data_IF_892809163974
#
_entry.id   IF_892809163974
#
_cell.length_a   1.000
_cell.length_b   1.000
_cell.length_c   1.000
_cell.angle_alpha   90.00
_cell.angle_beta   90.00
_cell.angle_gamma   90.00
#
_symmetry.space_group_name_H-M   'P 1'
#
loop_
_entity.id
_entity.type
_entity.pdbx_description
1 polymer ?
#
# COMPACT_ATOMS: atom_id res chain seq x y z
N UNK A 1 21.57 -5.81 -7.09
CA UNK A 1 20.29 -5.62 -6.50
C UNK A 1 19.53 -4.51 -6.65
N UNK A 2 18.59 -4.28 -7.13
CA UNK A 2 17.56 -3.25 -7.64
C UNK A 2 16.98 -2.85 -6.49
N UNK A 3 17.27 -2.07 -6.00
CA UNK A 3 16.51 -1.43 -4.52
C UNK A 3 15.64 -0.69 -4.95
N UNK A 4 14.73 -0.55 -4.19
CA UNK A 4 13.57 0.59 -4.07
C UNK A 4 14.08 1.75 -4.74
N UNK A 5 12.51 2.09 -5.21
CA UNK A 5 13.01 3.22 -6.34
C UNK A 5 13.39 4.48 -5.80
N UNK A 6 13.08 4.33 -4.08
CA UNK A 6 12.63 5.55 -3.36
C UNK A 6 14.04 6.09 -2.81
N UNK A 7 14.72 4.27 -2.32
CA UNK A 7 16.09 4.42 -1.25
C UNK A 7 16.76 3.51 -1.74
N UNK A 8 18.33 3.81 -1.09
CA UNK A 8 19.59 3.37 -1.76
C UNK A 8 19.40 1.94 -0.37
N UNK A 9 19.70 0.68 -1.06
CA UNK A 9 19.13 -0.81 -0.18
C UNK A 9 20.44 -1.98 -0.58
N UNK A 10 20.98 -2.17 0.29
CA UNK A 10 22.56 -3.13 0.54
C UNK A 10 21.94 -4.07 1.43
N UNK A 11 22.22 -5.70 0.88
CA UNK A 11 22.23 -6.88 1.46
C UNK A 11 24.21 -6.85 2.00
N UNK A 12 24.10 -7.54 3.04
CA UNK A 12 25.73 -7.56 4.17
C UNK A 12 25.27 -8.59 4.86
N UNK A 13 25.45 -9.90 4.32
CA UNK A 13 25.33 -11.32 5.15
C UNK A 13 24.15 -11.29 4.86
N UNK A 14 23.63 -11.36 6.69
CA UNK A 14 22.02 -11.69 7.31
C UNK A 14 21.65 -10.46 7.49
N UNK A 15 22.31 -9.11 6.92
CA UNK A 15 21.88 -7.75 7.36
C UNK A 15 21.59 -6.78 6.18
N UNK A 16 20.67 -6.35 6.27
CA UNK A 16 20.12 -5.40 5.55
C UNK A 16 20.24 -3.60 5.51
N UNK A 17 21.18 -2.96 5.16
CA UNK A 17 21.70 -1.62 5.04
C UNK A 17 20.11 -1.01 3.96
N UNK A 18 19.49 0.34 4.67
CA UNK A 18 18.36 0.80 4.34
C UNK A 18 19.38 2.75 4.28
N UNK A 19 19.28 3.01 3.50
CA UNK A 19 19.96 4.64 2.94
C UNK A 19 18.67 5.25 2.75
N UNK A 20 18.00 6.23 3.37
CA UNK A 20 16.80 7.10 2.85
C UNK A 20 17.33 7.87 1.95
N UNK A 21 16.82 8.10 1.07
CA UNK A 21 17.12 9.27 -0.18
C UNK A 21 15.91 10.29 0.49
N UNK A 22 16.09 11.85 0.29
CA UNK A 22 15.71 12.76 0.55
C UNK A 22 13.95 12.21 0.40
N UNK A 23 13.05 12.73 0.81
CA UNK A 23 11.19 12.93 0.40
C UNK A 23 11.46 13.04 -1.01
N UNK A 24 10.80 12.39 -2.26
CA UNK A 24 10.41 12.83 -3.28
C UNK A 24 8.81 13.09 -2.82
N UNK A 25 7.92 13.90 -3.92
CA UNK A 25 6.64 14.63 -3.38
C UNK A 25 6.08 13.22 -3.89
N UNK A 26 6.08 12.22 -3.37
CA UNK A 26 5.09 11.14 -3.77
C UNK A 26 3.88 11.51 -2.75
N UNK A 27 2.87 11.35 -3.45
CA UNK A 27 1.90 11.62 -2.54
C UNK A 27 0.72 10.71 -2.32
N UNK A 28 1.16 9.67 -2.32
CA UNK A 28 0.27 8.46 -1.90
C UNK A 28 1.06 7.61 -0.57
N UNK A 29 2.48 7.09 -1.06
CA UNK A 29 3.47 6.74 -0.45
C UNK A 29 4.10 7.53 0.79
N UNK A 30 4.41 7.34 1.44
CA UNK A 30 5.42 7.95 2.39
C UNK A 30 7.04 7.68 2.36
N UNK A 31 8.07 8.18 3.02
CA UNK A 31 9.08 7.66 2.48
C UNK A 31 10.24 7.99 4.06
N UNK A 32 9.15 7.72 5.27
CA UNK A 32 9.55 7.89 6.72
C UNK A 32 10.38 6.91 7.33
N UNK A 33 11.54 7.23 7.74
CA UNK A 33 13.01 6.61 8.15
C UNK A 33 12.58 6.28 9.95
N UNK A 34 11.48 7.33 10.60
CA UNK A 34 11.65 6.95 11.61
C UNK A 34 10.00 6.06 12.30
N UNK A 35 9.61 6.49 11.16
CA UNK A 35 7.80 5.75 11.36
C UNK A 35 8.37 4.21 10.72
N UNK A 36 9.18 3.92 10.08
CA UNK A 36 9.86 2.53 9.63
C UNK A 36 10.70 1.75 11.22
N UNK A 37 11.64 2.65 11.57
CA UNK A 37 12.51 2.20 12.61
C UNK A 37 11.26 2.03 14.27
N UNK A 38 10.10 3.20 13.73
CA UNK A 38 9.73 2.65 15.53
C UNK A 38 8.53 1.42 15.09
N UNK A 39 8.06 1.06 13.65
CA UNK A 39 7.05 0.20 13.21
C UNK A 39 7.89 -1.10 13.73
N UNK A 40 9.12 -1.26 13.10
CA UNK A 40 10.05 -2.63 13.81
C UNK A 40 10.41 -2.28 15.41
N UNK A 41 10.43 -1.67 16.42
CA UNK A 41 10.62 -1.67 17.39
C UNK A 41 9.07 -2.23 18.27
N UNK A 42 7.83 -1.46 17.88
CA UNK A 42 6.73 -1.57 18.58
C UNK A 42 6.15 -2.95 18.21
N UNK A 43 6.61 -3.90 16.85
CA UNK A 43 6.24 -5.00 16.43
C UNK A 43 7.36 -5.98 16.78
N UNK A 44 8.42 -6.00 17.32
CA UNK A 44 8.91 -7.17 17.60
C UNK A 44 8.97 -8.11 18.21
N UNK A 45 9.78 -9.08 17.75
CA UNK A 45 9.31 -10.75 18.42
C UNK A 45 7.52 -11.09 17.85
N UNK A 46 6.77 -10.43 17.11
CA UNK A 46 5.77 -10.73 16.27
C UNK A 46 5.50 -11.71 15.08
N UNK A 47 6.95 -11.85 14.48
CA UNK A 47 7.18 -12.22 13.15
C UNK A 47 6.79 -11.12 12.43
N UNK A 48 6.10 -10.69 12.24
CA UNK A 48 5.25 -9.23 11.60
C UNK A 48 6.49 -8.83 10.39
N UNK A 49 7.26 -8.21 11.42
CA UNK A 49 8.53 -7.10 11.00
C UNK A 49 9.73 -8.19 11.23
N UNK A 50 10.93 -7.12 10.27
CA UNK A 50 12.09 -7.55 10.48
C UNK A 50 12.47 -7.04 11.72
N UNK A 51 13.61 -7.99 12.50
CA UNK A 51 14.30 -7.43 13.57
C UNK A 51 15.42 -5.93 13.37
N UNK A 52 14.74 -5.20 14.13
CA UNK A 52 15.90 -4.30 14.20
C UNK A 52 16.87 -4.21 14.63
N UNK A 53 18.11 -3.45 13.91
CA UNK A 53 19.38 -3.82 14.90
C UNK A 53 20.00 -2.44 14.91
N UNK A 54 19.88 -1.43 13.92
CA UNK A 54 20.64 -0.18 14.76
C UNK A 54 20.19 0.53 13.64
N UNK A 55 19.96 1.88 13.69
CA UNK A 55 19.58 3.19 12.74
C UNK A 55 20.32 4.19 13.37
N UNK A 56 20.41 5.49 12.80
CA UNK A 56 21.25 5.97 13.02
C UNK A 56 20.95 7.73 11.61
N UNK A 57 21.92 8.51 11.40
CA UNK A 57 22.31 9.16 10.51
C UNK A 57 23.78 9.63 9.82
N UNK A 58 24.01 9.33 8.87
CA UNK A 58 25.39 9.30 7.98
C UNK A 58 24.82 10.19 6.60
N UNK A 59 26.17 11.76 6.88
CA UNK A 59 26.17 13.10 6.04
C UNK A 59 24.81 13.54 6.12
N UNK A 60 23.65 13.45 7.37
CA UNK A 60 22.49 14.15 7.11
C UNK A 60 21.46 13.27 6.61
N UNK A 61 21.63 12.08 6.19
CA UNK A 61 20.50 11.01 5.78
C UNK A 61 20.45 9.87 7.12
N UNK A 62 19.07 9.99 7.18
CA UNK A 62 18.98 8.71 7.79
C UNK A 62 19.07 7.64 7.04
N UNK A 63 19.87 6.32 8.38
CA UNK A 63 19.69 5.02 7.82
C UNK A 63 19.12 3.63 8.83
N UNK A 64 18.98 2.76 8.31
CA UNK A 64 18.49 1.58 9.14
C UNK A 64 19.16 0.36 8.88
N UNK A 65 19.46 -0.29 9.80
CA UNK A 65 19.75 -1.75 9.53
C UNK A 65 18.82 -2.66 10.13
N UNK A 66 18.31 -3.36 9.57
CA UNK A 66 17.71 -4.89 9.76
C UNK A 66 17.97 -6.28 9.36
N UNK A 67 17.48 -7.43 9.99
CA UNK A 67 17.58 -8.39 9.80
C UNK A 67 17.19 -9.09 8.35
N UNK A 68 17.82 -9.57 7.57
CA UNK A 68 17.50 -10.00 6.80
C UNK A 68 16.91 -11.20 6.24
N UNK A 69 15.55 -11.30 6.29
CA UNK A 69 14.59 -12.35 5.73
C UNK A 69 15.13 -13.10 4.52
N UNK A 70 15.48 -14.43 5.00
CA UNK A 70 16.01 -15.35 3.88
C UNK A 70 14.24 -16.16 3.59
N UNK A 71 13.90 -15.25 2.70
CA UNK A 71 12.69 -16.21 1.80
C UNK A 71 12.49 -15.37 0.44
N UNK A 72 11.53 -15.73 -0.42
CA UNK A 72 11.30 -15.04 -2.05
C UNK A 72 10.31 -14.00 -1.56
N UNK A 73 10.28 -12.83 -2.67
CA UNK A 73 8.73 -12.57 -2.53
C UNK A 73 7.85 -12.94 -2.69
N UNK A 74 6.08 -12.66 -2.01
CA UNK A 74 4.93 -13.34 -2.01
C UNK A 74 5.18 -13.15 -3.53
N UNK A 75 3.87 -14.70 -4.28
CA UNK A 75 3.81 -14.85 -5.40
C UNK A 75 2.23 -15.16 -5.31
N UNK A 76 1.75 -16.27 -4.51
CA UNK A 76 0.41 -16.83 -4.46
C UNK A 76 -0.18 -17.34 -3.06
N UNK A 77 -1.29 -17.69 -2.79
CA UNK A 77 -2.15 -17.20 -1.61
C UNK A 77 -2.18 -16.24 -0.98
N UNK A 78 -3.04 -15.66 -1.66
CA UNK A 78 -3.75 -14.46 -0.99
C UNK A 78 -4.35 -14.29 0.29
N UNK A 79 -5.04 -15.55 0.60
CA UNK A 79 -5.90 -15.85 1.92
C UNK A 79 -4.87 -16.16 3.07
N UNK A 80 -3.49 -16.10 3.01
CA UNK A 80 -2.43 -15.93 4.12
C UNK A 80 -2.29 -14.85 4.09
N UNK A 81 -2.54 -13.66 3.05
CA UNK A 81 -1.57 -12.84 3.80
C UNK A 81 -3.24 -11.87 3.67
N UNK A 82 -4.07 -12.04 3.71
CA UNK A 82 -5.48 -11.70 4.21
C UNK A 82 -5.59 -12.05 6.06
N UNK A 83 -5.13 -13.07 6.11
CA UNK A 83 -4.80 -13.80 7.62
C UNK A 83 -3.32 -12.52 8.46
N UNK A 84 -2.31 -12.16 7.77
CA UNK A 84 -1.69 -11.94 7.88
C UNK A 84 -1.89 -10.27 8.36
N UNK A 85 -2.88 -9.32 7.50
CA UNK A 85 -3.40 -8.15 7.54
C UNK A 85 -4.06 -8.08 8.65
N UNK A 86 -4.99 -9.64 8.96
CA UNK A 86 -5.92 -8.96 10.11
C UNK A 86 -5.37 -9.58 11.45
N UNK A 87 -3.92 -9.87 11.46
CA UNK A 87 -3.32 -10.09 12.70
C UNK A 87 -2.45 -8.67 12.98
N UNK A 88 -2.41 -8.00 11.82
CA UNK A 88 -1.91 -6.46 12.05
C UNK A 88 -2.64 -6.11 12.54
N UNK A 89 -4.07 -5.66 11.90
CA UNK A 89 -4.81 -4.74 12.07
C UNK A 89 -5.36 -4.71 13.93
N UNK A 90 -5.12 -5.84 14.36
CA UNK A 90 -5.43 -6.47 15.42
C UNK A 90 -4.79 -6.03 16.59
N UNK A 91 -3.20 -5.80 16.47
CA UNK A 91 -2.21 -4.74 17.13
C UNK A 91 -2.53 -3.61 17.41
N UNK A 92 -1.92 -3.01 19.05
CA UNK A 92 -2.15 -1.75 19.20
C UNK A 92 -1.40 -0.95 18.00
N UNK A 93 -1.94 0.51 17.81
CA UNK A 93 -1.16 1.05 17.58
C UNK A 93 0.41 2.04 18.34
N UNK A 94 1.11 2.20 17.69
CA UNK A 94 2.10 3.39 18.68
C UNK A 94 2.10 4.73 18.59
N UNK A 95 2.80 5.16 19.46
CA UNK A 95 3.37 6.87 19.21
C UNK A 95 3.42 7.35 18.45
N UNK A 96 3.11 8.55 17.87
CA UNK A 96 3.74 9.52 16.53
C UNK A 96 3.37 8.60 14.77
N UNK A 97 2.33 7.61 15.19
CA UNK A 97 1.34 7.23 13.91
C UNK A 97 0.70 8.49 13.69
N UNK A 98 0.58 9.16 11.90
CA UNK A 98 -0.39 10.11 11.48
C UNK A 98 -1.59 9.23 11.18
N UNK A 99 -2.79 10.25 11.67
CA UNK A 99 -3.82 9.69 10.57
C UNK A 99 -3.71 9.42 9.18
N UNK A 100 -4.52 8.16 9.33
CA UNK A 100 -4.68 7.63 7.26
C UNK A 100 -5.94 8.27 7.29
N UNK A 101 -6.18 7.62 5.78
CA UNK A 101 -7.50 8.60 4.82
C UNK A 101 -8.38 7.27 5.65
N UNK A 102 -9.65 8.23 5.42
CA UNK A 102 -11.03 7.98 6.53
C UNK A 102 -12.03 7.68 6.43
N UNK A 103 -12.61 6.92 5.29
CA UNK A 103 -13.80 7.47 4.62
C UNK A 103 -14.10 7.69 3.12
N UNK A 104 -14.99 8.29 2.23
CA UNK A 104 -14.99 8.60 1.48
C UNK A 104 -14.67 9.65 0.68
N UNK A 105 -15.05 10.96 1.73
CA UNK A 105 -14.65 12.16 1.90
C UNK A 105 -13.12 12.25 1.94
N UNK A 106 -12.52 11.54 2.82
CA UNK A 106 -10.78 11.75 2.48
C UNK A 106 -9.91 11.15 1.77
N UNK A 107 -10.36 10.31 1.37
CA UNK A 107 -10.19 9.39 -0.68
C UNK A 107 -10.35 10.46 -1.29
N UNK A 108 -11.62 11.24 -1.61
CA UNK A 108 -11.74 12.17 -2.66
C UNK A 108 -11.02 13.11 -2.27
N UNK A 109 -10.57 14.12 -1.04
CA UNK A 109 -9.99 15.18 -1.19
C UNK A 109 -8.34 14.48 -1.11
N UNK A 110 -8.12 13.69 -1.21
CA UNK A 110 -6.49 12.89 -1.17
C UNK A 110 -6.54 12.70 -2.69
N UNK A 111 -7.47 11.90 -3.45
CA UNK A 111 -7.28 11.96 -5.35
C UNK A 111 -7.18 13.39 -5.50
N UNK A 112 -8.33 14.35 -5.53
CA UNK A 112 -8.22 15.22 -6.02
C UNK A 112 -6.99 16.34 -5.57
N UNK A 113 -6.41 16.27 -4.55
CA UNK A 113 -4.66 16.73 -4.22
C UNK A 113 -3.87 16.29 -5.25
N UNK A 114 -3.68 14.56 -5.49
CA UNK A 114 -2.75 13.98 -6.60
C UNK A 114 -3.46 14.75 -7.83
N UNK A 115 -4.74 14.58 -8.57
CA UNK A 115 -4.28 15.32 -9.40
C UNK A 115 -4.45 16.67 -9.65
N UNK A 116 -4.42 17.29 -8.57
CA UNK A 116 -4.19 19.21 -8.90
C UNK A 116 -2.51 19.00 -8.95
N UNK A 117 -1.91 18.13 -8.69
CA UNK A 117 -0.24 18.27 -9.19
C UNK A 117 -0.35 18.07 -10.51
N UNK A 118 -1.22 17.65 -11.39
CA UNK A 118 -0.94 17.52 -13.02
C UNK A 118 -1.76 18.15 -14.07
N UNK A 119 -1.07 18.49 -14.72
CA UNK A 119 -1.32 19.45 -15.64
C UNK A 119 -3.33 19.36 -15.72
N UNK A 120 -4.07 20.40 -15.35
CA UNK A 120 -5.21 21.14 -15.47
C UNK A 120 -6.06 19.97 -16.23
N UNK A 121 -5.48 20.82 -17.79
CA UNK A 121 -5.84 20.97 -18.98
C UNK A 121 -5.62 19.55 -20.06
N UNK A 122 -5.42 18.05 -19.20
CA UNK A 122 -4.73 17.34 -19.91
C UNK A 122 -6.26 16.17 -19.99
N UNK A 123 -6.57 15.83 -21.05
CA UNK A 123 -7.22 14.87 -21.44
C UNK A 123 -7.47 13.89 -20.27
N UNK A 124 -6.79 12.78 -19.97
CA UNK A 124 -6.65 11.92 -18.98
C UNK A 124 -6.83 12.44 -17.40
N UNK A 125 -6.44 13.79 -16.89
CA UNK A 125 -7.37 14.33 -15.53
C UNK A 125 -8.62 14.41 -16.23
N UNK A 126 -9.12 15.03 -16.94
CA UNK A 126 -10.59 15.15 -16.95
C UNK A 126 -11.09 13.37 -17.35
N UNK A 127 -10.54 12.97 -17.53
CA UNK A 127 -11.31 11.32 -17.54
C UNK A 127 -11.58 11.18 -16.31
N UNK A 128 -10.32 11.04 -15.52
CA UNK A 128 -10.28 10.36 -14.09
C UNK A 128 -11.19 11.46 -13.07
N UNK A 129 -10.99 12.71 -12.93
CA UNK A 129 -12.69 13.18 -12.99
C UNK A 129 -13.73 13.13 -12.98
N UNK A 130 -14.10 12.68 -14.30
CA UNK A 130 -15.66 12.46 -14.64
C UNK A 130 -16.03 11.07 -14.12
N UNK A 131 -15.07 10.16 -13.87
CA UNK A 131 -14.91 8.79 -13.28
C UNK A 131 -15.28 8.77 -11.66
N UNK A 132 -15.27 10.09 -10.91
CA UNK A 132 -15.56 10.43 -9.87
C UNK A 132 -16.87 9.55 -9.27
N UNK A 133 -16.79 8.79 -7.97
CA UNK A 133 -17.80 7.70 -7.65
C UNK A 133 -19.12 8.92 -6.87
N UNK A 134 -20.31 8.08 -6.85
CA UNK A 134 -21.31 8.78 -6.27
C UNK A 134 -21.25 7.68 -5.04
N UNK A 135 -21.97 8.69 -4.03
CA UNK A 135 -22.43 7.83 -2.69
C UNK A 135 -21.57 8.82 -1.58
N UNK A 136 -21.48 8.24 -0.48
CA UNK A 136 -21.04 8.54 0.84
C UNK A 136 -20.50 7.30 1.70
N UNK A 137 -19.91 7.38 2.22
CA UNK A 137 -19.03 5.77 3.33
C UNK A 137 -18.56 6.98 4.80
N UNK A 138 -18.98 6.68 5.26
CA UNK A 138 -18.72 7.58 7.17
C UNK A 138 -17.48 7.26 7.19
N UNK A 139 -16.38 8.03 7.95
CA UNK A 139 -15.50 7.79 8.93
C UNK A 139 -15.69 6.92 9.88
N UNK A 140 -14.46 5.78 9.92
CA UNK A 140 -14.57 5.22 11.30
C UNK A 140 -14.40 5.66 12.26
N UNK A 141 -14.99 5.88 13.51
CA UNK A 141 -14.32 6.35 14.57
C UNK A 141 -13.16 5.28 15.70
N UNK A 142 -13.06 3.94 15.48
CA UNK A 142 -11.94 3.00 15.68
C UNK A 142 -10.87 2.67 14.52
N UNK A 143 -9.84 3.71 14.81
CA UNK A 143 -8.84 3.08 13.91
C UNK A 143 -8.05 1.91 13.65
N UNK A 144 -6.94 1.02 13.14
CA UNK A 144 -6.41 0.14 13.56
C UNK A 144 -5.49 0.65 13.22
N UNK A 145 -4.35 -0.08 13.51
CA UNK A 145 -2.72 0.63 13.00
C UNK A 145 -2.44 -0.70 11.36
N UNK A 146 -2.66 0.44 10.27
CA UNK A 146 -2.17 -0.33 9.12
C UNK A 146 -0.94 -0.04 8.75
N UNK A 147 -0.54 -1.27 7.84
CA UNK A 147 0.82 -0.72 6.88
C UNK A 147 1.09 0.08 6.17
N UNK A 148 0.22 0.84 5.54
CA UNK A 148 -0.22 1.36 4.30
C UNK A 148 0.68 1.42 3.22
N UNK A 149 0.97 0.55 2.91
CA UNK A 149 1.66 0.03 1.61
C UNK A 149 1.77 -1.49 1.56
N UNK A 150 0.82 -2.68 1.62
CA UNK A 150 1.05 -3.83 1.77
C UNK A 150 1.01 -4.13 0.42
N UNK A 151 1.97 -3.61 -0.33
CA UNK A 151 1.75 -4.04 -1.62
C UNK A 151 2.57 -5.70 -2.12
N UNK A 152 2.63 -6.52 -3.17
CA UNK A 152 3.26 -7.55 -3.15
C UNK A 152 5.02 -7.58 -3.17
N UNK A 153 5.50 -6.88 -3.21
CA UNK A 153 6.82 -6.23 -3.06
C UNK A 153 7.11 -6.23 -1.68
N UNK A 154 6.35 -6.24 -1.05
CA UNK A 154 6.84 -5.73 1.01
C UNK A 154 6.40 -7.05 1.46
N UNK A 155 5.92 -8.43 0.54
CA UNK A 155 5.36 -9.36 1.60
C UNK A 155 7.00 -10.64 1.12
N UNK A 156 7.82 -11.23 2.36
CA UNK A 156 8.40 -12.13 1.99
C UNK A 156 7.77 -13.53 2.93
N UNK A 157 7.78 -14.35 1.61
CA UNK A 157 7.64 -15.77 2.35
C UNK A 157 8.98 -16.37 2.67
N UNK A 158 8.73 -16.75 3.55
CA UNK A 158 9.65 -17.83 4.06
C UNK A 158 8.96 -18.46 5.55
N UNK A 159 9.92 -20.25 5.60
CA UNK A 159 9.10 -20.99 6.36
C UNK A 159 7.81 -21.53 6.46
N UNK A 160 7.07 -21.02 5.23
CA UNK A 160 5.60 -21.47 5.54
C UNK A 160 4.20 -19.90 6.36
N UNK A 161 5.32 -19.26 6.27
CA UNK A 161 4.44 -17.79 6.87
C UNK A 161 4.72 -16.73 6.20
N UNK A 162 4.68 -15.25 6.37
CA UNK A 162 4.39 -14.25 5.91
C UNK A 162 5.67 -13.05 6.90
N UNK A 163 6.32 -12.14 5.99
CA UNK A 163 6.61 -11.39 6.85
C UNK A 163 6.35 -9.97 6.01
N UNK A 164 5.90 -8.46 6.68
CA UNK A 164 6.04 -7.59 5.90
C UNK A 164 7.03 -6.48 6.17
N UNK A 165 7.47 -6.19 4.80
CA UNK A 165 9.09 -5.38 5.00
C UNK A 165 8.60 -3.98 4.56
N UNK A 166 9.39 -2.84 4.54
CA UNK A 166 8.97 -1.40 4.13
C UNK A 166 8.03 -0.61 4.68
N UNK A 167 8.43 -0.75 6.18
CA UNK A 167 7.85 0.24 7.41
C UNK A 167 7.56 1.72 7.09
N UNK A 168 7.88 2.45 6.11
CA UNK A 168 7.78 3.95 5.83
C UNK A 168 6.12 4.48 5.71
N UNK A 169 5.48 3.49 5.55
CA UNK A 169 3.71 3.95 5.76
C UNK A 169 3.26 4.07 6.79
N UNK A 170 3.14 3.23 7.62
CA UNK A 170 2.25 2.83 8.63
C UNK A 170 1.43 4.37 8.91
N UNK A 171 0.23 4.04 9.63
CA UNK A 171 -0.69 5.09 9.84
C UNK A 171 -1.88 4.08 11.01
N UNK A 172 -2.34 5.19 11.90
CA UNK A 172 -3.36 4.95 12.55
C UNK A 172 -4.46 5.13 11.53
N UNK A 173 -5.52 4.20 10.71
CA UNK A 173 -6.05 4.37 9.53
C UNK A 173 -7.30 3.29 9.65
N UNK A 174 -7.78 3.35 8.70
CA UNK A 174 -9.45 2.65 7.93
C UNK A 174 -8.15 1.38 7.28
N UNK A 175 -8.53 0.15 8.21
CA UNK A 175 -7.91 -1.41 7.99
C UNK A 175 -8.06 -1.98 6.74
N UNK A 176 -9.42 -1.19 5.93
CA UNK A 176 -9.81 -1.46 4.35
C UNK A 176 -8.53 -0.39 3.42
N UNK A 177 -8.21 -0.07 3.53
CA UNK A 177 -6.83 1.38 3.31
C UNK A 177 -5.99 -0.43 2.45
N UNK A 178 -5.33 -1.30 3.42
CA UNK A 178 -4.78 -2.70 3.35
C UNK A 178 -5.06 -2.98 2.41
N UNK A 179 -6.13 -3.96 2.80
CA UNK A 179 -6.83 -4.21 1.42
C UNK A 179 -6.53 -4.04 0.65
N UNK A 180 -7.12 -2.14 0.37
CA UNK A 180 -7.13 -1.95 -1.22
C UNK A 180 -6.05 -1.69 -1.63
N UNK A 181 -5.00 -1.99 -1.40
CA UNK A 181 -4.00 -1.30 -1.85
C UNK A 181 -3.18 -2.94 -2.07
N UNK A 182 -3.04 -3.93 -1.45
CA UNK A 182 -2.91 -5.22 -1.89
C UNK A 182 -3.75 -5.62 -3.32
N UNK A 183 -5.25 -5.62 -3.02
CA UNK A 183 -6.19 -5.49 -3.91
C UNK A 183 -6.02 -4.94 -5.99
N UNK A 184 -5.19 -3.92 -5.30
CA UNK A 184 -5.01 -3.36 -6.38
C UNK A 184 -4.12 -3.78 -7.62
N UNK A 185 -5.34 -3.79 -8.61
CA UNK A 185 -4.89 -4.33 -9.76
C UNK A 185 -3.14 -3.50 -10.90
N UNK A 186 -3.30 -2.31 -10.14
CA UNK A 186 -2.17 -1.72 -10.30
C UNK A 186 -0.71 -2.20 -9.79
N UNK A 187 -1.25 -1.77 -8.24
CA UNK A 187 0.31 -2.96 -7.07
C UNK A 187 0.68 -4.11 -7.63
N UNK A 188 -0.30 -5.17 -7.84
CA UNK A 188 -0.53 -6.12 -8.74
C UNK A 188 0.84 -6.30 -9.65
N UNK A 189 0.63 -5.56 -10.87
CA UNK A 189 0.97 -5.83 -11.84
C UNK A 189 2.53 -5.41 -11.95
N UNK A 190 2.98 -4.13 -11.14
CA UNK A 190 3.88 -3.50 -10.83
C UNK A 190 4.95 -4.24 -10.07
N UNK A 191 4.39 -5.09 -9.03
CA UNK A 191 5.36 -5.76 -7.72
C UNK A 191 5.43 -7.39 -8.36
N UNK A 192 4.41 -7.73 -9.14
CA UNK A 192 4.31 -9.14 -8.81
C UNK A 192 4.46 -9.80 -10.50
N UNK A 193 3.92 -8.38 -11.09
CA UNK A 193 3.90 -8.94 -12.79
C UNK A 193 2.77 -9.11 -13.77
N UNK A 194 1.63 -9.72 -12.55
CA UNK A 194 0.06 -9.69 -13.08
C UNK A 194 -0.72 -9.29 -11.91
N UNK A 195 -1.96 -9.33 -12.57
CA UNK A 195 -3.04 -9.10 -11.51
C UNK A 195 -3.64 -10.27 -10.79
N UNK A 196 -4.35 -10.52 -9.45
CA UNK A 196 -5.02 -11.48 -8.86
C UNK A 196 -5.82 -11.77 -9.88
N UNK A 197 -6.47 -13.02 -10.15
CA UNK A 197 -7.16 -13.33 -10.26
C UNK A 197 -8.63 -13.69 -9.80
N UNK A 198 -10.10 -13.61 -10.42
CA UNK A 198 -11.02 -13.60 -9.22
C UNK A 198 -11.49 -14.70 -8.59
N UNK A 199 -10.66 -15.75 -8.44
CA UNK A 199 -10.31 -16.90 -7.45
C UNK A 199 -9.38 -16.00 -6.41
N UNK A 200 -8.24 -15.53 -6.36
CA UNK A 200 -7.35 -14.83 -5.80
C UNK A 200 -7.99 -14.01 -5.28
N UNK A 201 -8.82 -12.97 -5.59
CA UNK A 201 -9.41 -11.81 -4.97
C UNK A 201 -10.32 -12.76 -3.90
N UNK A 202 -11.32 -13.73 -4.47
CA UNK A 202 -12.65 -13.97 -2.99
C UNK A 202 -11.52 -14.92 -2.33
N UNK A 203 -10.49 -15.66 -2.41
CA UNK A 203 -9.63 -16.53 -1.35
C UNK A 203 -9.21 -15.16 -0.77
N UNK A 204 -8.56 -14.33 -1.36
CA UNK A 204 -8.42 -13.15 0.13
C UNK A 204 -9.31 -12.35 0.70
N UNK A 205 -10.49 -11.95 -0.55
CA UNK A 205 -11.52 -11.22 0.89
C UNK A 205 -12.12 -12.39 2.13
N UNK A 206 -12.14 -13.52 1.10
CA UNK A 206 -13.15 -15.01 2.18
C UNK A 206 -11.85 -15.15 3.46
N UNK A 207 -10.78 -15.09 3.22
CA UNK A 207 -9.92 -15.81 4.20
C UNK A 207 -9.71 -13.73 5.53
N UNK A 208 -9.87 -12.81 5.04
CA UNK A 208 -9.77 -11.86 5.81
C UNK A 208 -10.52 -11.95 7.40
N UNK A 209 -10.30 -11.68 8.37
CA UNK A 209 -11.05 -12.46 9.69
C UNK A 209 -11.99 -11.81 10.07
N UNK A 210 -12.29 -10.53 10.24
CA UNK A 210 -13.57 -9.62 9.83
C UNK A 210 -13.92 -9.01 8.74
N UNK A 211 -15.34 -9.81 8.53
CA UNK A 211 -16.44 -9.62 7.32
C UNK A 211 -17.11 -8.03 7.70
N UNK A 212 -16.74 -7.56 8.49
CA UNK A 212 -17.34 -6.11 8.32
C UNK A 212 -16.16 -5.10 7.65
N UNK A 213 -14.81 -5.01 8.22
CA UNK A 213 -13.67 -4.85 7.14
C UNK A 213 -13.67 -4.98 5.70
N UNK A 214 -14.02 -6.15 5.34
CA UNK A 214 -14.55 -6.56 4.20
C UNK A 214 -15.58 -5.83 2.99
N UNK A 215 -16.60 -5.93 4.07
CA UNK A 215 -17.78 -5.16 3.57
C UNK A 215 -17.11 -3.53 3.31
N UNK A 216 -16.75 -3.03 4.43
CA UNK A 216 -16.03 -1.52 4.53
C UNK A 216 -15.32 -1.03 3.17
N UNK A 217 -14.21 -2.91 2.68
CA UNK A 217 -13.58 -2.51 1.62
C UNK A 217 -14.50 -2.31 0.36
N UNK A 218 -15.65 -3.21 0.14
CA UNK A 218 -16.30 -3.14 -0.96
C UNK A 218 -17.33 -1.75 -1.31
N UNK A 219 -17.80 -1.27 0.01
CA UNK A 219 -18.43 -0.03 -0.03
C UNK A 219 -17.52 0.82 -0.98
N UNK A 220 -15.99 0.89 -0.64
CA UNK A 220 -14.93 1.93 -0.37
C UNK A 220 -14.39 1.94 -1.49
N UNK A 221 -14.48 0.42 -2.57
CA UNK A 221 -13.85 0.22 -3.53
C UNK A 221 -13.54 0.53 -4.83
N UNK A 222 -14.65 1.57 -5.03
CA UNK A 222 -14.69 2.55 -5.98
C UNK A 222 -14.13 3.79 -5.69
N UNK A 223 -13.97 3.95 -4.49
CA UNK A 223 -13.07 5.48 -3.76
C UNK A 223 -11.35 5.25 -3.94
N UNK A 224 -11.17 3.95 -3.47
CA UNK A 224 -9.82 3.72 -3.50
C UNK A 224 -9.07 3.05 -5.35
N UNK A 225 -9.98 2.78 -6.06
CA UNK A 225 -9.21 2.58 -7.56
C UNK A 225 -9.41 4.00 -8.02
N UNK A 226 -10.33 4.76 -7.52
CA UNK A 226 -10.50 6.42 -8.23
C UNK A 226 -9.25 7.06 -7.96
N UNK A 227 -8.82 6.94 -6.50
CA UNK A 227 -7.36 7.72 -6.05
C UNK A 227 -6.50 6.72 -6.44
N UNK A 228 -6.13 5.63 -6.70
CA UNK A 228 -5.61 4.58 -7.43
C UNK A 228 -5.23 5.13 -8.87
N UNK A 229 -6.35 5.55 -9.29
CA UNK A 229 -5.91 5.74 -10.65
C UNK A 229 -5.18 7.23 -11.27
N UNK A 230 -5.64 8.37 -9.89
CA UNK A 230 -4.80 9.39 -9.76
C UNK A 230 -3.56 9.12 -9.62
N UNK A 231 -3.01 7.92 -8.59
CA UNK A 231 -1.87 8.10 -8.05
C UNK A 231 -0.76 7.41 -9.23
N UNK A 232 -2.07 7.02 -9.80
CA UNK A 232 -1.15 5.76 -11.44
C UNK A 232 -0.58 7.03 -12.34
N UNK A 233 -1.93 7.50 -12.76
CA UNK A 233 -1.41 8.94 -13.51
C UNK A 233 0.04 9.68 -13.38
N UNK A 234 -0.47 10.40 -12.19
CA UNK A 234 0.90 11.24 -11.29
C UNK A 234 2.26 10.25 -11.28
N UNK A 235 2.12 8.87 -11.52
CA UNK A 235 3.20 8.15 -11.40
C UNK A 235 3.52 7.83 -13.17
N UNK A 236 2.89 7.93 -13.78
CA UNK A 236 3.14 7.47 -15.37
C UNK A 236 3.73 8.66 -15.85
N UNK A 237 3.85 10.47 -15.66
CA UNK A 237 4.28 11.78 -15.70
C UNK A 237 6.16 10.91 -16.69
N UNK A 238 6.54 10.21 -15.65
CA UNK A 238 8.13 9.96 -15.92
C UNK A 238 7.97 9.12 -17.14
N UNK A 239 7.09 8.51 -18.14
CA UNK A 239 6.85 7.94 -19.32
C UNK A 239 6.80 6.59 -19.35
N UNK A 240 7.49 5.55 -18.04
CA UNK A 240 7.57 4.22 -18.22
C UNK A 240 6.30 3.63 -18.71
N UNK A 241 6.45 2.54 -19.90
CA UNK A 241 5.46 1.76 -19.68
C UNK A 241 4.33 0.86 -19.10
N UNK A 242 5.20 0.55 -17.94
CA UNK A 242 4.46 -0.59 -16.77
C UNK A 242 3.59 0.38 -16.32
N UNK A 243 4.11 2.11 -15.71
CA UNK A 243 3.27 2.58 -15.24
C UNK A 243 1.74 2.81 -16.04
N UNK A 244 1.85 3.36 -17.64
CA UNK A 244 0.60 3.10 -18.01
C UNK A 244 -0.08 2.33 -17.59
N UNK A 245 1.07 1.30 -18.02
CA UNK A 245 -0.23 0.04 -18.14
C UNK A 245 -0.85 -0.41 -16.96
N UNK A 246 -0.29 -0.04 -15.40
CA UNK A 246 -1.02 0.37 -14.04
C UNK A 246 -2.25 1.11 -14.18
N UNK A 247 -2.22 2.46 -14.72
CA UNK A 247 -3.05 3.63 -15.08
C UNK A 247 -4.71 2.71 -15.56
N UNK A 248 -4.32 2.09 -16.65
CA UNK A 248 -5.20 1.41 -17.29
C UNK A 248 -6.22 0.57 -16.46
N UNK A 249 -5.21 -0.52 -15.95
CA UNK A 249 -5.63 -1.50 -14.98
C UNK A 249 -6.74 -1.14 -14.18
N UNK A 250 -6.32 0.57 -13.60
CA UNK A 250 -7.20 0.67 -12.33
C UNK A 250 -8.08 1.46 -13.13
N UNK A 251 -8.36 2.43 -13.81
CA UNK A 251 -9.43 2.81 -14.87
C UNK A 251 -10.38 1.63 -14.81
N UNK A 252 -9.95 0.38 -15.41
CA UNK A 252 -11.03 -0.51 -16.36
C UNK A 252 -11.37 -0.89 -14.29
N UNK A 253 -10.27 -1.25 -13.31
CA UNK A 253 -11.48 -1.86 -12.17
C UNK A 253 -12.57 -0.35 -11.56
N UNK A 254 -11.76 0.35 -11.50
CA UNK A 254 -12.91 1.46 -11.21
C UNK A 254 -14.54 1.64 -11.81
N UNK A 255 -14.14 1.62 -13.64
CA UNK A 255 -15.45 1.38 -14.33
C UNK A 255 -16.18 0.31 -13.69
N UNK A 256 -16.02 -1.13 -13.82
CA UNK A 256 -16.38 -2.20 -13.09
C UNK A 256 -16.99 -1.84 -11.30
N UNK A 257 -15.96 -1.18 -10.94
CA UNK A 257 -16.92 -0.83 -9.16
C UNK A 257 -17.91 0.16 -9.27
N UNK A 258 -17.87 0.99 -10.19
CA UNK A 258 -19.01 1.99 -10.22
C UNK A 258 -20.13 1.56 -11.23
N UNK A 259 -20.06 0.68 -12.35
CA UNK A 259 -20.90 -0.09 -12.59
C UNK A 259 -21.48 -1.12 -13.06
N UNK A 260 -21.69 -1.71 -11.60
CA UNK A 260 -21.74 -3.72 -11.30
C UNK A 260 -22.34 -4.71 -12.78
N UNK A 261 -23.68 -3.47 -13.36
CA UNK A 261 -24.44 -4.56 -13.93
C UNK A 261 -23.76 -4.68 -15.65
N UNK A 262 -22.75 -5.07 -16.01
CA UNK A 262 -22.18 -4.85 -17.21
C UNK A 262 -20.69 -5.99 -17.30
N UNK A 263 -20.59 -6.74 -16.50
CA UNK A 263 -19.92 -7.96 -16.07
C UNK A 263 -20.53 -9.35 -16.65
#
# INVERSE_FOLDING_TARGET
MQGGRSNRVWRAGDRVLKLYQPRGGNPLFANDPHRENAALMALAGTGMVPQSLASGRFEGRAWLIYGHITGAPWRQDSGHVAQLLGRLHDQPGFEELPEGMNGSAALERQGKAILDQLPTASEPVAQIRGLRPIGQVPPLAQLSLIHGDPVPGNLVAHDGTLTLIDWQCPQLGDPSEDLALFLSPAMQVLYRGEVLSTGEEEAFLAAYPDPGVVGRYLSLKPWYHWRMAAYCLWRSQAGAAQDRRALELELQALKRSISPKKA
#
